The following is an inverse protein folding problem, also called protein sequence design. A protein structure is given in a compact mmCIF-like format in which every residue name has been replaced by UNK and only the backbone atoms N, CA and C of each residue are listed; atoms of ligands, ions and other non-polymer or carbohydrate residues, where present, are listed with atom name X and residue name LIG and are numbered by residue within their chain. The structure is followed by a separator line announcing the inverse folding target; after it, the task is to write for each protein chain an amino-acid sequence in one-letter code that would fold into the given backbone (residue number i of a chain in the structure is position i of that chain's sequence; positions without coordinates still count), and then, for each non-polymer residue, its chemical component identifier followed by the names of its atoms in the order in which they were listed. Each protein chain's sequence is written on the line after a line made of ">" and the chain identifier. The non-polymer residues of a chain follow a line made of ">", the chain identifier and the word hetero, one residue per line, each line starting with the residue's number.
data_IF_099829733724
#
_entry.id   IF_099829733724
#
_cell.length_a   1.000
_cell.length_b   1.000
_cell.length_c   1.000
_cell.angle_alpha   90.00
_cell.angle_beta   90.00
_cell.angle_gamma   90.00
#
_symmetry.space_group_name_H-M   'P 1'
#
loop_
_entity.id
_entity.type
_entity.pdbx_description
1 polymer ?
#
# COMPACT_ATOMS: atom_id res chain seq x y z
N UNK A 1 27.06 50.91 3.86
CA UNK A 1 26.79 49.71 4.78
C UNK A 1 25.37 49.07 4.82
N UNK A 2 24.18 49.88 3.82
CA UNK A 2 23.08 49.49 3.84
C UNK A 2 22.69 48.50 2.43
N UNK A 3 23.13 48.27 1.77
CA UNK A 3 23.30 46.69 0.64
C UNK A 3 24.09 45.74 1.29
N UNK A 4 24.23 45.43 2.51
CA UNK A 4 24.90 43.88 2.70
C UNK A 4 23.05 43.36 3.36
N UNK A 5 22.25 44.14 3.91
CA UNK A 5 20.78 43.42 4.59
C UNK A 5 20.29 42.85 3.88
N UNK A 6 19.91 43.13 2.52
CA UNK A 6 19.36 42.58 1.35
C UNK A 6 19.21 41.66 1.14
N UNK A 7 20.99 41.31 0.67
CA UNK A 7 21.49 40.11 0.06
C UNK A 7 21.42 38.88 1.07
N UNK A 8 21.28 39.34 2.14
CA UNK A 8 21.43 38.13 3.34
C UNK A 8 19.72 37.37 3.81
N UNK A 9 19.12 38.10 3.76
CA UNK A 9 17.14 37.73 3.50
C UNK A 9 17.18 36.84 2.49
N UNK A 10 17.70 37.24 1.20
CA UNK A 10 17.85 36.97 -0.34
C UNK A 10 18.15 35.20 -0.23
N UNK A 11 19.02 34.98 0.74
CA UNK A 11 19.96 33.85 1.24
C UNK A 11 18.96 32.70 1.78
N UNK A 12 19.05 33.54 2.94
CA UNK A 12 17.40 32.84 4.16
C UNK A 12 16.42 32.36 3.16
N UNK A 13 15.93 33.22 2.14
CA UNK A 13 14.37 32.79 1.93
C UNK A 13 14.75 31.47 0.84
N UNK A 14 15.97 31.49 -0.42
CA UNK A 14 15.93 29.77 -1.04
C UNK A 14 16.33 28.60 -0.21
N UNK A 15 17.02 29.12 0.82
CA UNK A 15 17.53 27.91 1.50
C UNK A 15 16.56 27.41 2.09
N UNK A 16 15.62 28.38 2.91
CA UNK A 16 14.23 27.74 3.33
C UNK A 16 13.46 26.87 2.88
N UNK A 17 13.33 27.33 1.08
CA UNK A 17 12.82 26.89 0.53
C UNK A 17 13.22 25.30 -0.06
N UNK A 18 14.53 25.07 -0.07
CA UNK A 18 15.00 23.93 -0.21
C UNK A 18 15.41 22.91 0.98
N UNK A 19 14.93 23.25 2.15
CA UNK A 19 15.21 22.66 3.82
C UNK A 19 13.61 21.86 3.62
N UNK A 20 12.50 21.85 3.36
CA UNK A 20 11.80 21.76 3.25
C UNK A 20 11.34 20.51 2.67
N UNK A 21 11.86 20.11 1.53
CA UNK A 21 11.84 19.26 0.77
C UNK A 21 12.54 17.96 0.84
N UNK A 22 12.02 17.34 1.91
CA UNK A 22 12.68 15.91 2.51
C UNK A 22 12.61 14.98 1.14
N UNK A 23 13.50 14.43 0.50
CA UNK A 23 14.29 13.44 -0.45
C UNK A 23 12.85 12.13 0.31
N UNK A 24 11.47 12.42 -0.75
CA UNK A 24 11.02 11.12 -0.20
C UNK A 24 11.74 10.07 -1.54
N UNK A 25 11.83 8.93 -0.91
CA UNK A 25 12.25 8.06 -2.24
C UNK A 25 10.76 7.00 -2.08
N UNK A 26 11.35 6.39 -3.08
CA UNK A 26 10.32 4.66 -3.22
C UNK A 26 10.23 3.92 -2.27
N UNK A 27 9.87 3.50 -1.16
CA UNK A 27 10.19 2.06 -0.13
C UNK A 27 9.18 1.12 -0.36
N UNK A 28 9.95 0.00 -0.28
CA UNK A 28 9.35 -1.35 -0.58
C UNK A 28 9.07 -1.97 0.85
N UNK A 29 7.52 -1.86 1.60
CA UNK A 29 7.56 -2.43 2.73
C UNK A 29 7.21 -4.26 2.43
N UNK A 30 7.92 -5.02 3.74
CA UNK A 30 7.31 -6.38 3.33
C UNK A 30 6.92 -6.90 4.68
N UNK A 31 5.44 -7.78 4.56
CA UNK A 31 4.63 -8.36 5.61
C UNK A 31 4.17 -9.72 5.54
N UNK A 32 4.59 -9.92 6.49
CA UNK A 32 4.07 -12.09 6.37
C UNK A 32 3.25 -11.83 7.80
N UNK A 33 2.20 -12.75 7.77
CA UNK A 33 1.50 -13.65 8.78
C UNK A 33 2.52 -14.22 9.78
N UNK A 34 1.92 -14.16 10.96
CA UNK A 34 2.16 -15.12 12.06
C UNK A 34 1.31 -16.17 12.23
N UNK A 35 1.55 -17.81 12.18
CA UNK A 35 2.54 -17.88 10.91
C UNK A 35 2.25 -17.70 9.99
N UNK A 36 3.61 -17.84 9.31
CA UNK A 36 4.32 -17.40 7.54
C UNK A 36 3.19 -17.90 6.79
N UNK A 37 2.58 -19.26 7.07
CA UNK A 37 2.10 -20.15 5.77
C UNK A 37 0.55 -20.19 6.03
N UNK A 38 -0.18 -19.21 6.91
CA UNK A 38 -1.51 -19.10 7.52
C UNK A 38 -2.32 -20.68 7.91
N UNK A 39 -1.45 -20.91 8.59
CA UNK A 39 -2.13 -22.67 9.09
C UNK A 39 -2.22 -23.55 8.00
N UNK A 40 -1.21 -23.69 6.96
CA UNK A 40 -1.59 -24.09 5.49
C UNK A 40 -2.87 -23.80 4.83
N UNK A 41 -3.78 -23.03 5.25
CA UNK A 41 -4.93 -23.11 5.05
C UNK A 41 -6.25 -23.75 4.88
N UNK A 42 -6.09 -24.56 6.29
CA UNK A 42 -6.99 -25.55 6.67
C UNK A 42 -8.56 -25.18 5.97
N UNK A 43 -8.99 -26.24 5.35
CA UNK A 43 -10.28 -26.18 4.57
C UNK A 43 -11.31 -26.42 6.51
N UNK A 44 -11.34 -26.50 7.41
CA UNK A 44 -12.55 -25.82 8.34
C UNK A 44 -12.36 -24.74 8.65
N UNK A 45 -11.51 -23.79 7.98
CA UNK A 45 -11.55 -22.08 8.35
C UNK A 45 -11.34 -21.29 7.35
N UNK A 46 -11.74 -20.34 7.58
CA UNK A 46 -11.48 -19.06 6.84
C UNK A 46 -10.33 -18.09 7.99
N UNK A 47 -9.82 -17.27 7.10
CA UNK A 47 -8.60 -16.47 7.41
C UNK A 47 -8.88 -14.87 7.58
N UNK A 48 -8.94 -14.36 8.23
CA UNK A 48 -8.17 -12.66 8.08
C UNK A 48 -6.37 -12.82 8.80
N UNK A 49 -5.90 -11.63 7.64
CA UNK A 49 -4.71 -11.39 8.12
C UNK A 49 -4.81 -10.03 8.45
N UNK A 50 -5.14 -8.98 9.65
CA UNK A 50 -5.07 -7.66 9.69
C UNK A 50 -3.31 -6.88 9.76
N UNK A 51 -3.16 -5.79 9.12
CA UNK A 51 -1.83 -5.38 9.25
C UNK A 51 -2.44 -4.06 9.67
N UNK A 52 -2.07 -4.03 10.80
CA UNK A 52 -1.42 -2.27 11.28
C UNK A 52 -0.42 -1.18 10.73
N UNK A 53 -0.65 -0.19 9.55
CA UNK A 53 0.86 -0.14 9.01
C UNK A 53 0.12 1.32 8.93
N UNK A 54 0.68 2.11 8.61
CA UNK A 54 0.22 4.03 8.20
C UNK A 54 1.22 3.97 6.91
N UNK A 55 0.88 4.93 5.72
CA UNK A 55 1.78 5.47 4.70
C UNK A 55 2.54 6.40 5.33
N UNK A 56 3.74 6.44 4.51
CA UNK A 56 5.01 7.46 5.45
C UNK A 56 4.69 8.62 4.81
N UNK A 57 4.48 9.89 5.56
CA UNK A 57 3.92 10.99 5.53
C UNK A 57 4.88 11.29 4.50
N UNK A 58 3.66 11.93 3.27
CA UNK A 58 3.63 12.47 1.55
C UNK A 58 4.16 10.96 0.91
N UNK A 59 3.69 10.30 0.91
CA UNK A 59 3.94 8.83 0.35
C UNK A 59 2.49 8.49 -0.45
N UNK A 60 2.14 7.75 -1.59
CA UNK A 60 1.35 7.07 -1.78
C UNK A 60 1.37 5.91 -2.13
N UNK A 61 0.72 4.59 -2.24
CA UNK A 61 0.75 3.35 -2.10
C UNK A 61 0.59 3.43 -4.01
N UNK A 62 1.83 2.82 -4.77
CA UNK A 62 1.85 2.47 -6.00
C UNK A 62 2.12 0.90 -6.56
N UNK A 63 2.19 -0.08 -5.80
CA UNK A 63 2.23 -1.06 -6.36
C UNK A 63 1.95 -1.65 -5.08
N UNK A 64 1.51 -3.28 -4.87
CA UNK A 64 1.08 -4.22 -4.03
C UNK A 64 1.23 -5.47 -4.88
N UNK A 65 1.86 -6.35 -4.12
CA UNK A 65 1.90 -7.69 -4.44
C UNK A 65 1.79 -8.86 -3.57
N UNK A 66 0.94 -9.98 -4.04
CA UNK A 66 0.71 -10.85 -2.74
C UNK A 66 1.00 -12.01 -3.02
N UNK A 67 2.17 -13.04 -2.72
CA UNK A 67 3.18 -13.92 -2.95
C UNK A 67 2.79 -14.98 -1.69
N UNK A 68 2.82 -16.59 -2.87
CA UNK A 68 2.41 -17.50 -1.90
C UNK A 68 3.51 -18.37 -2.49
N UNK A 69 4.27 -19.01 -1.55
CA UNK A 69 5.57 -19.82 -1.77
C UNK A 69 5.25 -21.15 -1.99
N UNK A 70 5.03 -21.91 -3.03
CA UNK A 70 5.12 -23.65 -3.17
C UNK A 70 3.76 -23.84 -2.53
N UNK A 71 3.01 -23.26 -2.91
CA UNK A 71 1.30 -23.17 -2.66
C UNK A 71 1.26 -24.18 -3.66
N UNK A 72 -0.26 -24.98 -3.46
CA UNK A 72 -0.63 -26.48 -3.65
C UNK A 72 -1.76 -27.00 -3.00
N UNK A 73 -2.64 -27.56 -3.41
CA UNK A 73 -3.45 -28.54 -2.83
C UNK A 73 -3.22 -29.66 -2.54
N UNK A 74 -3.70 -30.19 -1.29
CA UNK A 74 -3.70 -31.38 -0.68
C UNK A 74 -3.45 -32.64 -1.59
N UNK A 75 -4.86 -32.52 -2.61
CA UNK A 75 -5.43 -33.45 -3.58
C UNK A 75 -5.66 -32.80 -4.75
N UNK A 76 -6.45 -34.06 -5.60
CA UNK A 76 -6.35 -33.73 -7.01
C UNK A 76 -7.79 -33.37 -7.40
N UNK A 77 -8.88 -33.14 -5.96
CA UNK A 77 -10.51 -32.45 -6.03
C UNK A 77 -10.32 -31.15 -6.31
N UNK A 78 -11.42 -31.01 -7.07
CA UNK A 78 -11.56 -29.25 -7.18
C UNK A 78 -11.64 -28.87 -6.22
N UNK A 79 -10.94 -27.31 -5.60
CA UNK A 79 -10.79 -26.53 -4.92
C UNK A 79 -10.50 -25.13 -5.20
N UNK A 80 -11.00 -24.46 -4.37
CA UNK A 80 -11.48 -22.77 -4.45
C UNK A 80 -10.50 -22.15 -3.45
N UNK A 81 -9.95 -20.65 -3.47
CA UNK A 81 -9.22 -20.34 -2.41
C UNK A 81 -9.45 -18.34 -3.31
N UNK A 82 -10.55 -18.05 -2.29
CA UNK A 82 -10.70 -16.34 -2.70
C UNK A 82 -9.79 -15.84 -1.14
N UNK A 83 -9.56 -14.75 -2.31
CA UNK A 83 -8.84 -13.37 -1.48
C UNK A 83 -9.08 -12.56 -1.81
N UNK A 84 -9.39 -11.52 -0.78
CA UNK A 84 -10.03 -10.57 -0.20
C UNK A 84 -9.33 -9.20 0.28
N UNK A 85 -9.32 -8.03 -0.01
CA UNK A 85 -8.71 -7.11 0.34
C UNK A 85 -9.96 -6.13 0.77
N UNK A 86 -9.60 -6.53 3.01
CA UNK A 86 -10.61 -5.86 3.86
C UNK A 86 -10.36 -4.60 4.26
N UNK A 87 -11.15 -3.47 4.26
CA UNK A 87 -11.09 -2.50 4.82
C UNK A 87 -10.74 -1.92 6.39
N UNK A 88 -10.46 -3.15 7.44
CA UNK A 88 -10.21 -3.64 8.12
C UNK A 88 -9.86 -4.67 8.80
N UNK A 89 -9.15 -5.58 9.40
CA UNK A 89 -9.16 -6.54 10.53
C UNK A 89 -8.23 -6.54 11.58
N UNK A 90 -8.49 -7.51 12.86
CA UNK A 90 -8.29 -7.50 13.74
C UNK A 90 -6.64 -8.06 13.42
N UNK A 91 -5.05 -7.34 14.16
CA UNK A 91 -4.17 -7.13 13.82
C UNK A 91 -3.41 -9.03 14.13
N UNK A 92 -2.72 -9.19 12.82
CA UNK A 92 -2.26 -10.51 12.92
C UNK A 92 -3.04 -11.37 12.14
N UNK A 93 -2.97 -12.95 12.83
CA UNK A 93 -3.93 -14.01 11.91
C UNK A 93 -4.92 -14.24 12.89
N UNK A 94 -6.30 -14.50 12.50
CA UNK A 94 -7.39 -15.01 13.38
C UNK A 94 -7.91 -15.81 11.88
N UNK A 95 -8.13 -17.03 12.74
CA UNK A 95 -8.75 -17.75 12.04
C UNK A 95 -10.47 -18.26 12.73
N UNK A 96 -11.38 -18.50 11.37
CA UNK A 96 -12.64 -18.77 11.33
C UNK A 96 -13.11 -19.61 11.26
N UNK A 97 -13.85 -20.78 11.92
CA UNK A 97 -14.52 -22.13 11.66
C UNK A 97 -15.68 -22.09 11.02
N UNK A 98 -15.49 -22.57 9.86
CA UNK A 98 -16.99 -22.79 8.87
C UNK A 98 -17.23 -24.05 8.53
N UNK A 99 -16.62 -24.79 8.94
CA UNK A 99 -17.30 -26.56 8.67
C UNK A 99 -17.23 -27.25 7.37
N UNK A 100 -16.26 -26.57 6.78
CA UNK A 100 -16.30 -27.08 5.24
C UNK A 100 -17.55 -26.83 4.24
N UNK A 101 -18.11 -25.60 4.40
CA UNK A 101 -19.01 -24.47 3.90
C UNK A 101 -19.47 -24.22 2.87
N UNK A 102 -18.28 -24.63 1.48
CA UNK A 102 -18.55 -23.82 0.84
C UNK A 102 -18.24 -22.59 0.37
N UNK A 103 -18.42 -22.30 -0.69
CA UNK A 103 -18.09 -20.90 -1.03
C UNK A 103 -17.70 -19.54 -0.37
N UNK A 104 -17.66 -17.77 -0.70
CA UNK A 104 -17.21 -17.16 0.25
C UNK A 104 -17.58 -16.65 1.06
N UNK A 105 -16.64 -17.00 1.94
CA UNK A 105 -17.50 -16.27 3.52
C UNK A 105 -17.10 -14.53 3.66
N UNK A 106 -16.66 -14.23 2.64
CA UNK A 106 -16.06 -13.01 2.70
C UNK A 106 -16.97 -11.99 1.71
N UNK A 107 -17.80 -13.04 0.68
CA UNK A 107 -18.63 -11.86 -0.04
C UNK A 107 -19.55 -10.90 1.27
N UNK A 108 -19.59 -9.70 -0.29
CA UNK A 108 -20.34 -8.64 0.66
C UNK A 108 -18.95 -7.56 1.58
N UNK A 109 -17.89 -8.42 1.68
CA UNK A 109 -16.40 -8.04 2.94
C UNK A 109 -15.57 -7.50 2.31
N UNK A 110 -15.52 -6.12 2.01
CA UNK A 110 -14.46 -5.56 1.38
C UNK A 110 -14.48 -5.66 0.00
N UNK A 111 -12.98 -6.31 -1.10
CA UNK A 111 -13.04 -5.98 -2.45
C UNK A 111 -12.07 -7.33 -2.46
N UNK A 112 -12.96 -8.81 -3.72
CA UNK A 112 -12.28 -9.76 -4.07
C UNK A 112 -11.31 -9.35 -4.95
N UNK A 113 -10.05 -9.86 -4.59
CA UNK A 113 -8.49 -10.07 -4.89
C UNK A 113 -8.40 -10.62 -6.33
N UNK A 114 -8.83 -11.87 -5.89
CA UNK A 114 -8.72 -13.54 -6.16
C UNK A 114 -9.42 -13.90 -6.04
N UNK A 115 -9.28 -15.36 -7.18
CA UNK A 115 -10.35 -16.72 -6.94
C UNK A 115 -9.61 -17.58 -7.70
N UNK A 116 -8.95 -18.27 -7.31
CA UNK A 116 -8.56 -19.61 -7.56
C UNK A 116 -8.91 -20.75 -7.76
N UNK A 117 -9.31 -21.30 -9.03
CA UNK A 117 -9.86 -22.40 -8.81
C UNK A 117 -8.91 -23.61 -9.16
N UNK A 118 -9.06 -25.17 -8.79
CA UNK A 118 -8.98 -26.25 -9.32
C UNK A 118 -6.82 -25.87 -9.02
N UNK A 119 -6.14 -25.45 -8.16
CA UNK A 119 -4.76 -25.68 -7.72
C UNK A 119 -4.35 -26.72 -7.83
N UNK A 120 -2.85 -26.99 -8.56
CA UNK A 120 -2.79 -28.45 -8.64
C UNK A 120 -2.18 -29.01 -7.40
N UNK A 121 -2.06 -30.08 -6.79
CA UNK A 121 -1.21 -30.86 -6.12
C UNK A 121 0.33 -30.44 -6.23
N UNK A 122 0.93 -30.35 -6.61
CA UNK A 122 1.99 -30.10 -7.08
C UNK A 122 2.57 -28.30 -6.51
N UNK A 123 3.49 -28.23 -6.16
CA UNK A 123 3.96 -27.16 -5.51
C UNK A 123 4.35 -25.91 -6.86
N UNK A 124 3.63 -24.85 -6.37
CA UNK A 124 4.07 -23.84 -7.33
C UNK A 124 4.28 -22.06 -6.39
N UNK A 125 5.12 -21.48 -7.27
CA UNK A 125 5.14 -20.01 -6.66
C UNK A 125 3.47 -19.31 -7.52
N UNK A 126 3.29 -18.49 -6.68
CA UNK A 126 2.54 -17.50 -7.34
C UNK A 126 2.50 -16.34 -7.16
N UNK A 127 2.38 -15.26 -7.75
CA UNK A 127 2.57 -13.67 -7.37
C UNK A 127 1.05 -13.28 -7.92
N UNK A 128 0.33 -12.41 -7.00
CA UNK A 128 -0.75 -11.31 -7.27
C UNK A 128 -0.55 -10.09 -7.91
N UNK A 129 -0.61 -9.76 -8.22
CA UNK A 129 -0.17 -8.14 -8.80
C UNK A 129 -1.71 -7.03 -8.87
N UNK A 130 -1.46 -6.40 -7.48
CA UNK A 130 -2.65 -5.44 -7.40
C UNK A 130 -2.95 -4.60 -8.68
N UNK A 131 -4.27 -4.57 -9.04
CA UNK A 131 -4.71 -3.68 -10.25
C UNK A 131 -4.97 -2.27 -9.76
N UNK A 132 -4.79 -1.45 -10.43
CA UNK A 132 -4.95 0.06 -10.56
C UNK A 132 -6.28 -0.06 -9.39
N UNK A 133 -7.56 -0.16 -9.40
CA UNK A 133 -8.60 -0.27 -8.58
C UNK A 133 -8.11 -0.90 -7.34
N UNK A 134 -7.43 -2.04 -7.17
CA UNK A 134 -7.13 -2.61 -6.02
C UNK A 134 -6.30 -1.26 -5.63
N UNK A 135 -5.65 -1.15 -5.90
CA UNK A 135 -4.43 -0.21 -5.57
C UNK A 135 -4.92 1.37 -4.66
N UNK A 136 -6.01 1.88 -5.59
CA UNK A 136 -6.83 3.09 -5.16
C UNK A 136 -7.53 2.82 -4.24
N UNK A 137 -7.97 1.38 -3.45
CA UNK A 137 -8.84 0.77 -2.45
C UNK A 137 -8.11 1.30 -1.34
N UNK A 138 -6.24 0.00 -1.31
CA UNK A 138 -6.05 0.34 -0.25
C UNK A 138 -5.19 1.47 0.14
N UNK A 139 -4.83 2.45 -0.96
CA UNK A 139 -4.48 3.58 -0.42
C UNK A 139 -5.46 4.36 0.21
N UNK A 140 -7.22 3.85 0.20
CA UNK A 140 -8.42 4.45 1.25
C UNK A 140 -8.55 3.24 2.55
N UNK A 141 -7.87 2.28 1.91
CA UNK A 141 -8.25 1.44 3.57
C UNK A 141 -7.11 1.75 4.69
N UNK A 142 -6.09 2.15 3.96
CA UNK A 142 -4.73 1.93 5.00
C UNK A 142 -5.25 3.42 5.59
N UNK A 143 -5.77 4.55 5.39
CA UNK A 143 -5.85 5.91 5.87
C UNK A 143 -6.92 5.69 7.64
N UNK A 144 -7.01 4.30 8.15
CA UNK A 144 -7.73 4.44 9.59
C UNK A 144 -6.25 3.74 10.12
N UNK A 145 -5.42 3.58 9.23
CA UNK A 145 -3.86 2.37 9.77
C UNK A 145 -3.84 0.94 9.93
N UNK A 146 -4.92 0.44 9.75
CA UNK A 146 -5.00 -0.86 9.48
C UNK A 146 -6.13 -0.84 8.08
N UNK A 147 -5.81 -2.48 8.26
CA UNK A 147 -6.29 -3.28 6.57
C UNK A 147 -5.84 -4.35 7.15
N UNK A 148 -6.70 -5.25 6.20
CA UNK A 148 -6.83 -6.89 6.30
C UNK A 148 -6.66 -7.57 5.17
N UNK A 149 -6.26 -8.66 4.51
CA UNK A 149 -6.38 -9.74 3.55
C UNK A 149 -7.61 -10.87 4.07
N UNK A 150 -8.47 -11.27 3.54
CA UNK A 150 -9.06 -12.42 3.90
C UNK A 150 -8.90 -13.59 2.92
N UNK A 151 -8.46 -14.61 3.55
CA UNK A 151 -8.57 -15.89 2.86
C UNK A 151 -9.30 -17.03 2.92
N UNK A 152 -10.20 -17.38 2.18
CA UNK A 152 -11.03 -18.39 2.52
C UNK A 152 -10.73 -19.89 1.37
N UNK A 153 -10.17 -20.77 1.91
CA UNK A 153 -10.35 -21.97 1.64
C UNK A 153 -11.02 -23.18 1.13
N UNK A 154 -11.64 -23.57 0.34
CA UNK A 154 -12.53 -24.55 0.06
C UNK A 154 -11.76 -25.95 -0.01
N UNK A 155 -10.70 -25.93 0.29
CA UNK A 155 -10.10 -27.50 0.12
C UNK A 155 -9.10 -26.80 1.26
N UNK A 156 -8.23 -28.20 1.44
CA UNK A 156 -7.29 -27.79 2.53
C UNK A 156 -5.91 -27.60 1.18
N UNK A 157 -4.68 -26.57 1.98
CA UNK A 157 -3.56 -26.12 0.50
C UNK A 157 -2.38 -26.89 1.80
N UNK A 158 -1.00 -26.40 1.06
CA UNK A 158 -0.14 -26.59 1.59
C UNK A 158 0.56 -25.09 1.32
N UNK A 159 1.35 -24.69 2.04
CA UNK A 159 2.17 -23.39 1.33
C UNK A 159 3.77 -23.39 2.41
N UNK A 160 4.76 -23.08 1.67
CA UNK A 160 5.71 -22.36 2.88
C UNK A 160 5.98 -21.18 3.29
N UNK A 161 4.79 -20.11 2.69
CA UNK A 161 4.95 -19.01 3.41
C UNK A 161 4.37 -18.02 2.54
N UNK A 162 3.51 -16.93 2.82
CA UNK A 162 2.54 -15.81 2.63
C UNK A 162 3.51 -14.76 2.30
N UNK A 163 4.13 -13.58 1.72
CA UNK A 163 4.26 -12.29 1.38
C UNK A 163 4.00 -11.21 1.15
N UNK A 164 3.19 -10.20 1.80
CA UNK A 164 2.54 -8.81 0.87
C UNK A 164 3.71 -8.03 0.67
N UNK A 165 3.98 -7.11 -0.25
CA UNK A 165 5.13 -6.33 -0.63
C UNK A 165 3.62 -5.03 -0.69
N UNK A 166 4.47 -4.13 -0.18
CA UNK A 166 3.95 -2.81 -0.75
C UNK A 166 4.90 -1.94 -1.05
N UNK A 167 4.90 -1.34 -2.26
CA UNK A 167 5.65 -0.47 -2.89
C UNK A 167 5.35 1.66 -2.48
N UNK A 168 5.44 2.04 -1.92
CA UNK A 168 4.93 3.27 -1.96
C UNK A 168 6.00 4.70 -3.46
N UNK A 169 5.65 5.64 -3.40
CA UNK A 169 5.97 6.76 -3.88
C UNK A 169 5.84 8.01 -3.34
N UNK A 170 6.61 9.14 -3.51
CA UNK A 170 6.30 10.49 -3.01
C UNK A 170 4.94 10.88 -3.69
N UNK A 171 4.14 11.89 -2.93
CA UNK A 171 3.24 12.12 -3.55
C UNK A 171 3.55 13.85 -4.62
N UNK A 172 3.44 13.20 -6.16
CA UNK A 172 3.55 14.53 -7.01
C UNK A 172 2.91 15.97 -6.22
N UNK A 173 4.04 16.96 -6.20
CA UNK A 173 3.61 18.30 -5.56
C UNK A 173 2.81 19.32 -6.54
N UNK A 174 1.74 19.47 -6.82
CA UNK A 174 1.57 20.45 -7.71
C UNK A 174 2.05 21.17 -8.78
N UNK A 175 2.58 20.97 -9.89
CA UNK A 175 3.59 22.08 -10.75
C UNK A 175 2.59 23.67 -10.31
N UNK A 176 1.29 23.64 -10.35
CA UNK A 176 1.26 25.08 -10.30
C UNK A 176 1.51 25.54 -8.71
N UNK A 177 1.75 24.76 -8.03
CA UNK A 177 1.95 25.85 -6.51
C UNK A 177 3.35 26.18 -6.54
N UNK A 178 4.67 25.36 -7.08
CA UNK A 178 5.71 25.63 -7.82
C UNK A 178 5.25 27.13 -9.08
N UNK A 179 4.56 27.06 -9.45
CA UNK A 179 4.65 28.00 -10.67
C UNK A 179 4.13 28.95 -9.73
N UNK A 180 2.84 29.12 -8.90
CA UNK A 180 2.25 30.16 -8.30
C UNK A 180 3.26 30.39 -7.23
N UNK A 181 3.83 29.98 -6.78
CA UNK A 181 5.62 30.52 -6.00
C UNK A 181 6.49 31.30 -6.75
N UNK A 182 6.52 30.22 -7.40
CA UNK A 182 7.59 30.92 -8.50
C UNK A 182 7.39 32.26 -9.24
N UNK A 183 6.27 32.35 -9.45
CA UNK A 183 5.24 33.89 -10.58
C UNK A 183 4.97 35.00 -9.00
N UNK A 184 4.50 34.46 -7.90
CA UNK A 184 4.49 35.59 -6.96
C UNK A 184 5.95 36.26 -6.05
N UNK A 185 7.36 35.55 -6.53
CA UNK A 185 8.21 35.60 -6.30
C UNK A 185 8.63 36.92 -7.48
N UNK A 186 8.59 36.29 -8.94
CA UNK A 186 8.59 37.01 -9.77
C UNK A 186 8.03 38.56 -9.95
N UNK A 187 6.53 38.68 -9.52
CA UNK A 187 6.65 39.87 -8.99
C UNK A 187 6.92 40.62 -8.01
N UNK A 188 6.49 40.24 -6.91
CA UNK A 188 7.83 40.92 -5.69
C UNK A 188 8.81 41.89 -6.18
N UNK A 189 10.09 40.97 -7.14
CA UNK A 189 11.41 41.53 -7.59
C UNK A 189 11.10 42.70 -8.73
N UNK A 190 10.02 42.52 -9.41
CA UNK A 190 9.99 43.69 -10.67
C UNK A 190 9.31 44.78 -9.68
N UNK A 191 8.18 44.38 -8.90
CA UNK A 191 7.95 45.21 -8.31
C UNK A 191 8.85 46.77 -7.91
N UNK A 192 9.85 45.80 -6.83
CA UNK A 192 10.63 46.26 -5.94
C UNK A 192 11.77 47.18 -7.04
N UNK A 193 12.12 46.70 -8.69
CA UNK A 193 12.46 47.60 -9.42
C UNK A 193 12.24 49.10 -9.26
N UNK A 194 10.78 48.90 -9.88
CA UNK A 194 10.07 50.41 -10.01
C UNK A 194 10.38 51.52 -8.76
N UNK A 195 10.48 50.83 -7.70
CA UNK A 195 10.48 52.36 -6.78
C UNK A 195 11.69 52.88 -6.45
N UNK A 196 13.06 52.30 -7.01
CA UNK A 196 14.29 52.93 -6.60
C UNK A 196 14.67 53.81 -7.67
N UNK A 197 13.87 54.17 -8.90
CA UNK A 197 13.69 55.17 -10.24
C UNK A 197 12.99 56.36 -9.96
N UNK A 198 12.42 56.93 -8.71
CA UNK A 198 12.26 58.16 -8.44
C UNK A 198 12.48 58.65 -6.48
#
# INVERSE_FOLDING_TARGET
>A
MHYMKNLGMFFCTIILVFMLGGVTEAATYTFQPTPADLYDLDHYCYYTWGIDWDIPAGEIIVSASLFFDDIRNWNKKSNDLWVHLLDSANTGVTEYGDGEGGGDNFSGQGILLHHWQDLPASAQDITYDFDPFEIATLNTYVTDGNFGLGFDPDCHYYNNGITLNIETAPVPIPTTILLLGSGLLGFGLLSRRKRVNT
#
